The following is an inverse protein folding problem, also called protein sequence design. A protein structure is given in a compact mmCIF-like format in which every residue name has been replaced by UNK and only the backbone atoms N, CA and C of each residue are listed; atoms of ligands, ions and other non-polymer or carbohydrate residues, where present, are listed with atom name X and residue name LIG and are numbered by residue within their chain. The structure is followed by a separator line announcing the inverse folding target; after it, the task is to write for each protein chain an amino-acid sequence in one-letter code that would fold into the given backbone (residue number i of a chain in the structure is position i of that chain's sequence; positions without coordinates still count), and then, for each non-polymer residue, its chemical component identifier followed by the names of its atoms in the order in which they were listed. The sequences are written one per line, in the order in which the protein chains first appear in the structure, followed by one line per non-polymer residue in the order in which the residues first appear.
data_IF_674471408167
#
_entry.id   IF_674471408167
#
_cell.length_a   1.000
_cell.length_b   1.000
_cell.length_c   1.000
_cell.angle_alpha   90.00
_cell.angle_beta   90.00
_cell.angle_gamma   90.00
#
_symmetry.space_group_name_H-M   'P 1'
#
loop_
_entity.id
_entity.type
_entity.pdbx_description
1 polymer ?
#
# COMPACT_ATOMS: atom_id res chain seq x y z
N UNK A 1 28.41 48.40 -12.68
CA UNK A 1 28.18 47.58 -11.11
C UNK A 1 26.71 47.95 -11.04
N UNK A 2 25.44 46.95 -10.68
CA UNK A 2 24.04 47.27 -10.43
C UNK A 2 23.43 47.93 -11.73
N UNK A 3 21.98 47.23 -12.18
CA UNK A 3 20.74 46.32 -11.39
C UNK A 3 19.91 46.28 -12.34
N UNK A 4 19.29 44.92 -12.50
CA UNK A 4 17.79 44.24 -12.77
C UNK A 4 16.91 45.46 -13.52
N UNK A 5 16.37 45.02 -14.47
CA UNK A 5 14.92 44.32 -14.86
C UNK A 5 13.52 45.01 -13.44
N UNK A 6 12.78 44.83 -13.99
CA UNK A 6 11.48 45.01 -13.69
C UNK A 6 10.33 45.14 -14.91
N UNK A 7 9.97 43.96 -15.56
CA UNK A 7 8.30 43.97 -16.25
C UNK A 7 7.47 43.33 -15.31
N UNK A 8 6.56 44.51 -15.38
CA UNK A 8 5.01 44.14 -14.20
C UNK A 8 4.34 43.70 -15.69
N UNK A 9 4.10 42.74 -15.96
CA UNK A 9 2.45 42.06 -16.02
C UNK A 9 1.63 41.76 -14.78
N UNK A 10 0.67 42.43 -14.94
CA UNK A 10 -0.39 42.22 -13.62
C UNK A 10 -1.00 40.86 -14.59
N UNK A 11 -1.10 39.79 -14.19
CA UNK A 11 -1.96 39.06 -14.11
C UNK A 11 -2.73 38.64 -12.99
N UNK A 12 -3.95 39.15 -12.37
CA UNK A 12 -5.06 38.53 -12.00
C UNK A 12 -5.01 37.00 -11.60
N UNK A 13 -4.78 36.59 -10.63
CA UNK A 13 -5.63 34.52 -10.55
C UNK A 13 -5.70 34.63 -9.31
N UNK A 14 -6.44 35.29 -8.94
CA UNK A 14 -6.95 34.96 -7.36
C UNK A 14 -7.54 33.22 -7.39
N UNK A 15 -7.27 32.18 -7.90
CA UNK A 15 -7.92 30.72 -8.31
C UNK A 15 -8.04 30.46 -6.64
N UNK A 16 -9.12 29.66 -6.41
CA UNK A 16 -9.25 29.00 -5.29
C UNK A 16 -8.24 28.24 -4.77
N UNK A 17 -6.92 28.01 -3.73
CA UNK A 17 -6.50 27.26 -3.47
C UNK A 17 -7.55 26.04 -2.85
N UNK A 18 -7.34 24.56 -4.39
CA UNK A 18 -8.33 23.38 -4.34
C UNK A 18 -7.23 23.12 -3.10
N UNK A 19 -7.78 23.06 -1.52
CA UNK A 19 -7.83 21.96 -0.80
C UNK A 19 -8.85 20.58 -0.63
N UNK A 20 -8.00 20.36 -2.18
CA UNK A 20 -8.65 18.98 -3.01
C UNK A 20 -7.55 17.75 -2.63
N UNK A 21 -7.55 17.67 -1.56
CA UNK A 21 -6.87 16.38 -0.99
C UNK A 21 -7.43 15.92 0.25
N UNK A 22 -8.18 16.14 0.48
CA UNK A 22 -8.69 15.36 1.90
C UNK A 22 -10.32 14.53 1.92
N UNK A 23 -10.71 14.37 0.69
CA UNK A 23 -11.77 13.85 0.23
C UNK A 23 -11.22 12.09 -0.01
N UNK A 24 -10.99 11.20 1.19
CA UNK A 24 -11.00 10.17 1.34
C UNK A 24 -10.38 9.04 1.00
N UNK A 25 -9.11 8.68 1.72
CA UNK A 25 -8.08 8.04 1.24
C UNK A 25 -8.43 6.38 1.93
N UNK A 26 -9.98 6.35 2.67
CA UNK A 26 -9.77 5.13 3.11
C UNK A 26 -10.06 3.93 2.97
N UNK A 27 -9.60 3.86 1.04
CA UNK A 27 -10.06 2.45 0.11
C UNK A 27 -8.19 2.18 -0.31
N UNK A 28 -7.50 2.90 0.26
CA UNK A 28 -6.12 2.69 -0.54
C UNK A 28 -5.54 1.99 0.20
N UNK A 29 -5.00 0.96 -0.21
CA UNK A 29 -3.80 0.22 0.83
C UNK A 29 -2.81 0.24 -0.21
N UNK A 30 -1.11 0.26 0.66
CA UNK A 30 -0.32 0.45 0.39
C UNK A 30 0.86 -1.01 0.34
N UNK A 31 0.99 -1.67 -0.67
CA UNK A 31 1.98 -2.64 -0.22
C UNK A 31 3.43 -2.49 -0.65
N UNK A 32 4.01 -2.62 0.59
CA UNK A 32 5.77 -2.19 -0.35
C UNK A 32 6.66 -3.71 -0.61
N UNK A 33 6.59 -3.89 -1.71
CA UNK A 33 7.42 -4.68 -2.36
C UNK A 33 8.88 -4.51 -2.82
N UNK A 34 9.85 -5.91 -3.07
CA UNK A 34 10.77 -5.33 -3.59
C UNK A 34 10.80 -4.74 -5.49
N UNK A 35 12.02 -4.21 -5.45
CA UNK A 35 11.77 -3.47 -6.85
C UNK A 35 11.85 -4.78 -8.16
N UNK A 36 12.25 -6.07 -7.74
CA UNK A 36 12.09 -6.98 -8.84
C UNK A 36 10.58 -7.45 -9.09
N UNK A 37 10.27 -7.46 -8.18
CA UNK A 37 8.75 -7.80 -8.16
C UNK A 37 7.76 -6.76 -8.71
N UNK A 38 8.16 -5.11 -8.24
CA UNK A 38 7.91 -4.31 -8.91
C UNK A 38 7.39 -4.31 -10.36
N UNK A 39 8.72 -4.53 -11.14
CA UNK A 39 9.13 -4.90 -12.73
C UNK A 39 8.09 -5.90 -13.44
N UNK A 40 7.78 -7.06 -12.23
CA UNK A 40 6.91 -7.88 -13.02
C UNK A 40 5.44 -7.40 -12.95
N UNK A 41 5.60 -6.50 -12.09
CA UNK A 41 3.57 -6.13 -11.80
C UNK A 41 3.29 -5.43 -12.80
N UNK A 42 4.47 -4.64 -13.16
CA UNK A 42 4.09 -3.55 -14.07
C UNK A 42 4.14 -4.35 -15.45
N UNK A 43 5.00 -4.85 -15.60
CA UNK A 43 5.07 -5.64 -16.92
C UNK A 43 5.79 -5.30 -18.27
N UNK A 44 6.10 -5.50 -19.09
CA UNK A 44 6.76 -4.85 -20.46
C UNK A 44 6.07 -3.77 -20.99
N UNK A 45 6.30 -2.47 -20.64
CA UNK A 45 5.66 -1.76 -21.25
C UNK A 45 4.62 -1.24 -20.30
N UNK A 46 4.29 -1.45 -19.33
CA UNK A 46 3.29 -1.26 -18.15
C UNK A 46 1.73 -2.04 -18.88
N UNK A 47 2.16 -3.09 -19.57
CA UNK A 47 1.04 -3.77 -20.42
C UNK A 47 0.33 -4.34 -19.33
N UNK A 48 1.05 -5.29 -18.16
CA UNK A 48 0.54 -5.87 -17.06
C UNK A 48 -0.41 -5.09 -15.91
N UNK A 49 0.18 -4.04 -15.00
CA UNK A 49 -0.49 -2.96 -14.56
C UNK A 49 -1.86 -2.19 -15.19
N UNK A 50 -1.40 -1.95 -16.23
CA UNK A 50 -2.78 -1.65 -17.12
C UNK A 50 -3.92 -2.59 -17.22
N UNK A 51 -3.61 -4.21 -17.58
CA UNK A 51 -4.50 -4.95 -17.58
C UNK A 51 -5.28 -5.17 -15.87
N UNK A 52 -4.45 -5.17 -14.65
CA UNK A 52 -5.05 -5.15 -14.13
C UNK A 52 -5.82 -4.13 -13.45
N UNK A 53 -5.45 -2.58 -13.87
CA UNK A 53 -6.47 -1.29 -13.53
C UNK A 53 -7.51 -1.78 -14.35
N UNK A 54 -7.87 -2.34 -15.78
CA UNK A 54 -8.82 -2.63 -16.60
C UNK A 54 -9.28 -3.09 -16.08
N UNK A 55 -9.03 -4.71 -15.78
CA UNK A 55 -9.80 -6.12 -15.44
C UNK A 55 -10.24 -5.98 -14.29
N UNK A 56 -9.80 -5.14 -13.36
CA UNK A 56 -10.29 -5.21 -11.52
C UNK A 56 -11.16 -3.48 -11.16
N UNK A 57 -10.80 -2.45 -12.20
CA UNK A 57 -11.55 -1.73 -12.52
C UNK A 57 -10.82 -0.85 -11.08
N UNK A 58 -9.44 -1.35 -11.45
CA UNK A 58 -8.89 -0.60 -9.98
C UNK A 58 -7.85 0.78 -10.22
N UNK A 59 -7.70 1.45 -9.46
CA UNK A 59 -6.41 2.06 -9.54
C UNK A 59 -5.24 1.79 -9.00
N UNK A 60 -4.05 1.27 -9.64
CA UNK A 60 -3.19 0.76 -9.09
C UNK A 60 -2.02 1.83 -9.48
N UNK A 61 -1.09 2.31 -8.45
CA UNK A 61 0.02 2.73 -8.62
C UNK A 61 0.93 2.57 -7.97
N UNK A 62 2.68 2.52 -8.89
CA UNK A 62 3.54 1.59 -8.27
C UNK A 62 4.46 3.11 -7.72
N UNK A 63 4.95 3.44 -6.76
CA UNK A 63 6.09 4.73 -7.12
C UNK A 63 7.35 4.49 -7.70
N UNK A 64 8.14 5.77 -7.90
CA UNK A 64 9.66 5.48 -9.05
C UNK A 64 10.47 5.69 -7.70
N UNK A 65 10.51 4.84 -7.10
CA UNK A 65 11.51 5.26 -5.74
C UNK A 65 12.76 4.34 -6.73
N UNK A 66 14.20 4.96 -6.41
CA UNK A 66 15.15 4.23 -6.77
C UNK A 66 15.54 3.22 -5.91
N UNK A 67 14.74 2.91 -4.88
CA UNK A 67 15.25 2.37 -3.81
C UNK A 67 15.30 0.60 -3.96
N UNK A 68 15.86 -0.55 -2.94
CA UNK A 68 15.43 -1.55 -3.11
C UNK A 68 14.05 -2.39 -3.24
N UNK A 69 13.19 -1.13 -2.57
CA UNK A 69 11.58 -1.42 -2.10
C UNK A 69 11.32 -0.14 -2.77
N UNK A 70 9.58 -0.58 -2.87
CA UNK A 70 8.92 -0.08 -4.03
C UNK A 70 7.73 0.08 -3.27
N UNK A 71 6.97 1.13 -3.32
CA UNK A 71 5.97 0.50 -2.73
C UNK A 71 4.47 0.91 -4.00
N UNK A 72 3.43 -0.28 -3.75
CA UNK A 72 2.28 -0.23 -4.74
C UNK A 72 0.97 0.16 -3.91
N UNK A 73 0.07 1.44 -4.68
CA UNK A 73 -1.13 1.63 -4.13
C UNK A 73 -2.00 1.02 -4.72
N UNK A 74 -2.86 0.49 -4.10
CA UNK A 74 -3.72 0.21 -4.99
C UNK A 74 -5.38 0.29 -4.38
N UNK A 75 -6.19 1.29 -5.18
CA UNK A 75 -6.91 1.44 -4.57
C UNK A 75 -8.49 0.94 -5.69
N UNK A 76 -9.68 -0.08 -5.05
CA UNK A 76 -10.23 -0.48 -4.72
C UNK A 76 -11.39 -1.20 -4.25
N UNK A 77 -12.30 -2.32 -4.64
CA UNK A 77 -13.25 -3.09 -3.72
C UNK A 77 -12.51 -4.36 -3.36
N UNK A 78 -12.57 -4.63 -2.17
CA UNK A 78 -11.97 -5.54 -1.05
C UNK A 78 -11.93 -6.56 -2.01
N UNK A 79 -12.93 -7.10 -2.97
CA UNK A 79 -12.26 -8.41 -3.79
C UNK A 79 -11.29 -8.22 -4.99
N UNK A 80 -11.70 -7.02 -5.51
CA UNK A 80 -10.67 -6.80 -6.46
C UNK A 80 -9.21 -6.33 -6.07
N UNK A 81 -8.68 -5.83 -4.73
CA UNK A 81 -7.46 -6.00 -4.15
C UNK A 81 -7.26 -7.18 -3.90
N UNK A 82 -8.14 -8.52 -3.36
CA UNK A 82 -7.17 -9.46 -2.85
C UNK A 82 -7.08 -10.06 -4.68
N UNK A 83 -7.77 -10.35 -5.23
CA UNK A 83 -7.60 -10.47 -6.85
C UNK A 83 -5.80 -10.11 -7.31
N UNK A 84 -5.99 -8.87 -7.13
CA UNK A 84 -4.33 -8.34 -7.63
C UNK A 84 -3.48 -8.64 -6.78
N UNK A 85 -3.64 -8.77 -5.67
CA UNK A 85 -2.88 -9.34 -4.37
C UNK A 85 -2.47 -10.54 -4.81
N UNK A 86 -3.55 -11.78 -4.62
CA UNK A 86 -2.67 -13.17 -5.63
C UNK A 86 -2.68 -13.19 -6.38
N UNK A 87 -2.82 -12.45 -7.51
CA UNK A 87 -2.05 -12.04 -8.66
C UNK A 87 -0.66 -11.80 -8.43
N UNK A 88 -0.20 -10.62 -7.61
CA UNK A 88 1.01 -10.23 -7.54
C UNK A 88 1.69 -10.98 -6.95
N UNK A 89 1.30 -11.93 -5.88
CA UNK A 89 1.87 -13.22 -5.10
C UNK A 89 2.87 -14.30 -6.00
N UNK A 90 2.27 -14.38 -7.09
CA UNK A 90 2.38 -15.50 -7.84
C UNK A 90 4.42 -15.02 -8.34
N UNK A 91 4.21 -13.73 -8.69
CA UNK A 91 5.49 -13.21 -8.76
C UNK A 91 6.94 -13.36 -7.41
N UNK A 92 6.00 -13.04 -6.39
CA UNK A 92 7.07 -13.14 -5.13
C UNK A 92 8.03 -14.33 -4.79
N UNK A 93 9.23 -14.74 -4.48
CA UNK A 93 10.13 -15.59 -4.36
C UNK A 93 8.99 -16.05 -3.01
N UNK A 94 8.69 -17.71 -3.12
CA UNK A 94 7.95 -18.50 -1.96
C UNK A 94 9.43 -19.11 -1.70
N UNK A 95 10.09 -19.16 -0.16
CA UNK A 95 10.71 -19.42 0.47
C UNK A 95 10.45 -20.56 1.65
N UNK A 96 10.82 -22.03 1.45
CA UNK A 96 9.98 -22.66 2.09
C UNK A 96 8.88 -22.59 2.11
N UNK A 97 8.36 -22.47 0.96
CA UNK A 97 6.21 -22.33 0.63
C UNK A 97 5.53 -21.45 1.39
N UNK A 98 6.47 -19.81 1.66
CA UNK A 98 5.88 -18.84 2.76
C UNK A 98 6.57 -18.01 1.59
N UNK A 99 5.22 -16.67 1.70
CA UNK A 99 6.11 -15.21 1.14
C UNK A 99 5.56 -14.34 2.24
N UNK A 100 6.56 -13.21 2.10
CA UNK A 100 6.85 -12.39 3.05
C UNK A 100 6.13 -11.16 1.98
N UNK A 101 4.83 -10.65 2.80
CA UNK A 101 4.23 -9.51 2.13
C UNK A 101 4.31 -8.35 2.91
N UNK A 102 4.95 -7.13 2.85
CA UNK A 102 4.75 -6.13 3.88
C UNK A 102 3.82 -4.85 3.30
N UNK A 103 3.03 -4.42 4.07
CA UNK A 103 1.58 -3.47 3.97
C UNK A 103 2.11 -2.02 4.78
N UNK A 104 2.21 -1.11 4.36
CA UNK A 104 1.92 0.21 5.00
C UNK A 104 0.31 0.48 5.18
N UNK A 105 0.23 0.74 6.17
CA UNK A 105 -0.83 1.63 7.01
C UNK A 105 -0.33 2.60 7.44
N UNK A 106 -1.63 3.88 7.39
CA UNK A 106 -1.66 4.76 8.50
C UNK A 106 -1.44 4.33 10.22
N UNK A 107 -0.36 5.03 10.77
CA UNK A 107 -0.76 4.57 12.27
C UNK A 107 -1.85 4.84 13.43
N UNK A 108 -2.59 5.76 12.39
CA UNK A 108 -4.55 5.76 12.85
C UNK A 108 -4.81 4.26 13.05
N UNK A 109 -4.96 3.98 11.52
CA UNK A 109 -5.28 2.50 11.77
C UNK A 109 -4.50 1.32 12.39
N UNK A 110 -3.38 1.48 12.78
CA UNK A 110 -2.41 -0.06 12.90
C UNK A 110 -3.03 0.29 14.16
N UNK A 111 -4.16 0.97 15.49
CA UNK A 111 -4.55 1.01 16.54
C UNK A 111 -5.62 -0.37 16.55
N UNK A 112 -6.62 -0.25 15.72
CA UNK A 112 -7.28 -0.88 15.33
C UNK A 112 -7.10 -2.46 15.09
N UNK A 113 -5.76 -2.29 14.62
CA UNK A 113 -5.28 -4.19 13.77
C UNK A 113 -5.13 -4.60 15.02
N UNK A 114 -4.52 -3.36 15.53
CA UNK A 114 -3.19 -4.08 17.16
C UNK A 114 -4.65 -4.28 18.13
N UNK A 115 -5.23 -3.79 18.32
CA UNK A 115 -6.71 -3.91 19.11
C UNK A 115 -6.04 -3.35 20.72
N UNK A 116 -7.14 -3.85 22.05
CA UNK A 116 -6.43 -3.30 23.21
C UNK A 116 -5.58 -3.98 23.49
N UNK A 117 -4.53 -4.14 23.97
CA UNK A 117 -3.35 -4.67 24.51
C UNK A 117 -2.57 -5.59 23.68
N UNK A 118 -3.03 -5.68 22.39
CA UNK A 118 -2.24 -6.76 21.53
C UNK A 118 -3.50 -8.34 21.33
N UNK A 119 -4.67 -8.00 21.80
CA UNK A 119 -5.06 -8.97 21.41
C UNK A 119 -5.78 -9.06 20.49
N UNK A 120 -6.07 -8.02 19.42
CA UNK A 120 -6.70 -8.40 17.88
C UNK A 120 -5.92 -8.91 16.91
N UNK A 121 -4.76 -8.40 17.21
CA UNK A 121 -3.17 -8.89 16.25
C UNK A 121 -3.31 -10.35 16.84
N UNK A 122 -2.98 -10.80 18.06
CA UNK A 122 -3.07 -11.89 18.18
C UNK A 122 -3.95 -12.77 17.71
N UNK A 123 -5.47 -12.54 18.10
CA UNK A 123 -6.96 -13.66 16.83
C UNK A 123 -6.00 -13.55 16.00
N UNK A 124 -6.12 -12.64 14.81
CA UNK A 124 -5.94 -12.50 13.76
C UNK A 124 -4.69 -13.51 13.40
N UNK A 125 -4.04 -13.23 13.90
CA UNK A 125 -2.69 -14.59 13.96
C UNK A 125 -2.91 -15.82 14.15
N UNK A 126 -4.04 -16.16 15.13
CA UNK A 126 -4.22 -17.41 15.37
C UNK A 126 -4.92 -18.12 14.53
N UNK A 127 -6.12 -17.26 14.25
CA UNK A 127 -7.35 -17.79 13.65
C UNK A 127 -6.32 -18.37 12.08
N UNK A 128 -5.46 -17.28 11.47
CA UNK A 128 -5.01 -17.83 10.28
C UNK A 128 -3.96 -18.39 10.14
N UNK A 129 -2.91 -18.57 11.18
CA UNK A 129 -2.21 -19.66 11.79
C UNK A 129 -0.96 -19.07 10.98
N UNK A 130 -0.53 -17.83 10.38
CA UNK A 130 0.52 -17.50 9.78
C UNK A 130 1.87 -17.34 10.78
N UNK A 131 3.24 -17.64 10.04
CA UNK A 131 3.77 -18.22 10.67
C UNK A 131 4.51 -16.48 11.70
N UNK A 132 4.10 -15.29 10.75
CA UNK A 132 4.65 -14.09 11.39
C UNK A 132 3.51 -13.06 10.61
N UNK A 133 2.62 -12.36 11.68
CA UNK A 133 1.53 -10.86 11.38
C UNK A 133 2.33 -10.36 12.52
N UNK A 134 2.70 -9.00 12.12
CA UNK A 134 3.61 -7.95 12.95
C UNK A 134 3.36 -6.72 12.44
N UNK A 135 2.99 -5.80 13.34
CA UNK A 135 3.11 -4.32 13.29
C UNK A 135 4.15 -4.03 13.41
N UNK A 136 5.29 -3.76 12.61
CA UNK A 136 6.22 -2.42 13.09
C UNK A 136 5.68 -1.75 13.75
N UNK A 137 5.92 -1.04 15.32
CA UNK A 137 6.00 0.17 15.80
C UNK A 137 7.10 1.11 14.76
N UNK A 138 8.22 1.04 14.52
CA UNK A 138 8.83 1.94 13.94
C UNK A 138 8.77 2.68 12.63
N UNK A 139 8.00 4.02 12.81
CA UNK A 139 7.65 4.13 11.36
C UNK A 139 8.65 4.42 10.63
N UNK A 140 7.86 4.37 9.11
CA UNK A 140 9.10 4.80 8.31
C UNK A 140 9.86 5.72 8.25
N UNK A 141 11.07 6.13 7.93
CA UNK A 141 11.78 7.78 8.40
C UNK A 141 11.18 8.47 7.29
N UNK A 142 10.44 9.53 7.92
CA UNK A 142 9.52 10.60 7.29
C UNK A 142 8.64 10.52 6.65
N UNK A 143 7.99 9.38 7.48
CA UNK A 143 6.53 8.78 7.09
C UNK A 143 5.98 9.13 8.68
N UNK A 144 4.25 8.72 8.38
CA UNK A 144 3.48 8.26 9.39
C UNK A 144 2.87 7.10 9.47
N UNK A 145 3.26 6.46 8.46
CA UNK A 145 3.05 4.68 7.99
C UNK A 145 3.36 3.95 9.06
N UNK A 146 2.90 2.88 9.38
CA UNK A 146 3.40 1.34 10.53
C UNK A 146 3.56 0.54 9.10
N UNK A 147 4.67 -0.57 9.44
CA UNK A 147 4.84 -1.77 8.17
C UNK A 147 4.18 -3.02 9.44
N UNK A 148 2.97 -3.56 8.47
CA UNK A 148 2.25 -4.83 8.75
C UNK A 148 3.30 -5.86 8.14
N UNK A 149 3.72 -6.96 8.63
CA UNK A 149 4.76 -7.97 7.77
C UNK A 149 3.83 -9.09 7.62
N UNK A 150 3.48 -9.91 6.86
CA UNK A 150 2.99 -11.22 7.06
C UNK A 150 3.85 -12.14 6.55
N UNK A 151 4.30 -13.49 7.29
CA UNK A 151 4.91 -14.63 6.53
C UNK A 151 4.06 -15.48 6.75
N UNK A 152 3.91 -16.43 5.34
CA UNK A 152 3.21 -17.63 5.88
C UNK A 152 3.11 -17.91 4.66
N UNK A 153 2.37 -19.09 4.21
CA UNK A 153 1.52 -19.61 2.92
C UNK A 153 0.59 -18.79 2.04
N UNK A 154 0.49 -18.53 0.83
CA UNK A 154 -0.03 -17.89 0.26
C UNK A 154 -1.42 -17.88 0.61
N UNK A 155 -2.36 -18.64 0.77
CA UNK A 155 -3.50 -18.94 1.33
C UNK A 155 -3.84 -18.10 2.61
N UNK A 156 -2.60 -18.15 3.45
CA UNK A 156 -2.47 -17.46 4.79
C UNK A 156 -2.84 -15.98 4.98
N UNK A 157 -1.54 -15.83 3.67
CA UNK A 157 -1.52 -14.06 4.01
C UNK A 157 -2.45 -13.38 2.81
N UNK A 158 -3.06 -13.99 2.04
CA UNK A 158 -4.18 -13.57 1.21
C UNK A 158 -5.40 -13.26 2.28
N UNK A 159 -5.89 -14.33 3.08
CA UNK A 159 -6.44 -14.21 4.38
C UNK A 159 -5.99 -12.79 5.24
N UNK A 160 -4.78 -13.26 5.90
CA UNK A 160 -4.07 -12.15 6.60
C UNK A 160 -4.11 -10.69 6.03
N UNK A 161 -3.90 -10.28 4.53
CA UNK A 161 -4.53 -9.36 3.75
C UNK A 161 -5.55 -9.09 4.38
N UNK A 162 -7.25 -10.28 3.92
CA UNK A 162 -8.55 -9.45 3.37
C UNK A 162 -8.79 -8.88 5.75
N UNK A 163 -8.81 -9.56 5.97
CA UNK A 163 -9.00 -9.30 7.79
C UNK A 163 -8.14 -7.87 7.97
N UNK A 164 -6.98 -7.43 7.49
CA UNK A 164 -6.52 -5.95 7.75
C UNK A 164 -6.98 -5.35 7.18
N UNK A 165 -7.54 -5.52 5.33
CA UNK A 165 -8.23 -4.15 4.66
C UNK A 165 -9.31 -4.40 5.27
N UNK A 166 -10.07 -5.65 5.89
CA UNK A 166 -11.56 -4.96 6.58
C UNK A 166 -11.49 -3.83 7.60
N UNK A 167 -10.69 -4.02 8.52
CA UNK A 167 -10.06 -3.50 9.81
C UNK A 167 -10.30 -2.25 9.53
N UNK A 168 -9.04 -1.62 8.60
CA UNK A 168 -9.14 -0.11 8.12
C UNK A 168 -10.35 0.03 7.33
N UNK A 169 -11.26 -0.75 6.71
CA UNK A 169 -12.72 0.32 6.16
C UNK A 169 -14.04 0.41 7.39
N UNK A 170 -13.81 -0.45 8.28
CA UNK A 170 -14.75 -0.62 9.27
C UNK A 170 -14.90 0.40 10.45
N UNK A 171 -13.68 1.30 10.22
CA UNK A 171 -13.13 2.49 11.22
C UNK A 171 -13.30 3.43 10.46
#
# INVERSE_FOLDING_TARGET
MTKKMKMKRENNDDGPHADKRSRRNDDQIRILIPSNIAGAVIGKGGQHIQKMRTQYKATVSVDDSQGPERTILISSDLEATLQIVTEMLKYFEERDDEVDVRLLIHQSLAGCIIGKGGQKIKEIRDKIGCRILKVFSNVAPQSTDRVVQTVGKQSQVIEAIREVITLTRET
#
